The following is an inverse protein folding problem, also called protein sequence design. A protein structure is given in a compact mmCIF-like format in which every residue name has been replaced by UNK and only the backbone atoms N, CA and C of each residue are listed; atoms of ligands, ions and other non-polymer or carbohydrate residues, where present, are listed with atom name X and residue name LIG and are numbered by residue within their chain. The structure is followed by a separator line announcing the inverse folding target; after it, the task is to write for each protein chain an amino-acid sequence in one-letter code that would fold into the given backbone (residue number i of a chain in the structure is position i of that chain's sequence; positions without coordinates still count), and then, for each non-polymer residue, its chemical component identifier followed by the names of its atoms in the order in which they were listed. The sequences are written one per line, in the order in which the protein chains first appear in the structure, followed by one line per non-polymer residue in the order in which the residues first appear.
data_IF_397903129967
#
_entry.id   IF_397903129967
#
_cell.length_a   1.000
_cell.length_b   1.000
_cell.length_c   1.000
_cell.angle_alpha   90.00
_cell.angle_beta   90.00
_cell.angle_gamma   90.00
#
_symmetry.space_group_name_H-M   'P 1'
#
loop_
_entity.id
_entity.type
_entity.pdbx_description
1 polymer ?
#
# COMPACT_ATOMS: atom_id res chain seq x y z
N UNK A 1 25.49 53.88 19.17
CA UNK A 1 24.69 55.71 18.75
C UNK A 1 24.73 55.75 17.70
N UNK A 2 23.67 56.83 16.76
CA UNK A 2 23.03 57.22 17.10
C UNK A 2 21.22 57.09 16.90
N UNK A 3 20.74 57.40 17.96
CA UNK A 3 20.07 58.53 17.75
C UNK A 3 18.40 58.56 17.13
N UNK A 4 16.96 57.99 17.80
CA UNK A 4 15.65 57.92 17.97
C UNK A 4 15.00 59.48 17.19
N UNK A 5 14.53 59.26 15.90
CA UNK A 5 13.56 60.12 16.19
C UNK A 5 11.93 59.68 16.14
N UNK A 6 11.55 59.71 17.05
CA UNK A 6 9.82 60.19 17.04
C UNK A 6 9.25 61.18 16.51
N UNK A 7 7.73 61.13 15.36
CA UNK A 7 7.01 62.26 15.17
C UNK A 7 5.60 61.76 15.41
N UNK A 8 5.24 62.20 15.96
CA UNK A 8 3.77 61.98 16.49
C UNK A 8 3.04 63.40 15.68
N UNK A 9 2.03 62.69 15.01
CA UNK A 9 1.03 64.25 14.69
C UNK A 9 -0.26 63.26 14.86
N UNK A 10 -1.17 63.85 15.77
CA UNK A 10 -2.09 64.72 15.88
C UNK A 10 -4.00 63.59 14.82
N UNK A 11 -4.84 63.90 16.00
CA UNK A 11 -5.95 63.44 16.42
C UNK A 11 -6.95 64.72 15.75
N UNK A 12 -7.83 64.16 15.08
CA UNK A 12 -8.92 65.46 14.42
C UNK A 12 -10.32 64.37 14.89
N UNK A 13 -11.31 64.68 15.58
CA UNK A 13 -12.48 64.54 15.93
C UNK A 13 -13.56 64.75 15.00
N UNK A 14 -13.99 63.96 14.87
CA UNK A 14 -15.36 64.64 13.64
C UNK A 14 -16.30 63.71 13.85
N UNK A 15 -17.13 64.22 15.17
CA UNK A 15 -18.91 63.41 15.16
C UNK A 15 -19.75 63.94 14.00
N UNK A 16 -19.89 62.77 13.70
CA UNK A 16 -21.51 62.74 12.57
C UNK A 16 -22.25 62.17 13.30
N UNK A 17 -23.95 61.96 13.41
CA UNK A 17 -25.03 61.61 14.18
C UNK A 17 -25.49 60.08 13.47
N UNK A 18 -26.13 59.89 14.28
CA UNK A 18 -26.82 58.29 14.36
C UNK A 18 -28.07 58.91 13.29
N UNK A 19 -28.42 57.34 12.16
CA UNK A 19 -29.27 57.21 11.79
C UNK A 19 -29.62 55.81 12.16
N UNK A 20 -30.45 55.50 13.03
CA UNK A 20 -30.89 54.07 12.65
C UNK A 20 -31.59 53.43 11.68
N UNK A 21 -30.69 52.50 11.27
CA UNK A 21 -31.80 51.91 9.82
C UNK A 21 -31.77 50.46 10.57
N UNK A 22 -32.95 49.97 10.93
CA UNK A 22 -33.35 48.64 11.21
C UNK A 22 -33.05 47.86 9.78
N UNK A 23 -32.12 47.32 9.67
CA UNK A 23 -32.44 46.06 8.41
C UNK A 23 -32.72 44.79 9.13
N UNK A 24 -33.50 44.39 8.66
CA UNK A 24 -34.31 42.88 9.14
C UNK A 24 -33.36 42.09 8.15
N UNK A 25 -32.56 41.24 8.45
CA UNK A 25 -32.16 40.49 7.88
C UNK A 25 -32.11 38.74 8.09
N UNK A 26 -33.07 38.45 7.25
CA UNK A 26 -33.61 37.11 6.77
C UNK A 26 -32.25 36.06 7.05
N UNK A 27 -32.04 35.56 7.75
CA UNK A 27 -30.72 34.29 7.96
C UNK A 27 -31.71 33.46 6.94
N UNK A 28 -31.72 33.13 5.75
CA UNK A 28 -31.72 32.07 5.13
C UNK A 28 -31.00 31.04 4.76
N UNK A 29 -31.07 30.41 6.11
CA UNK A 29 -30.50 28.44 6.70
C UNK A 29 -30.52 27.99 5.20
N UNK A 30 -29.36 27.90 4.53
CA UNK A 30 -29.14 26.96 3.64
C UNK A 30 -28.70 25.26 4.10
N UNK A 31 -29.92 24.56 4.06
CA UNK A 31 -29.40 23.11 4.91
C UNK A 31 -28.72 22.66 3.20
N UNK A 32 -27.40 21.98 4.24
CA UNK A 32 -26.46 21.47 3.47
C UNK A 32 -27.47 19.68 3.31
N UNK A 33 -28.03 19.59 2.07
CA UNK A 33 -28.11 18.30 1.94
C UNK A 33 -27.15 16.96 2.22
N UNK A 34 -27.64 15.91 2.74
CA UNK A 34 -26.52 15.19 2.95
C UNK A 34 -25.83 14.66 1.85
N UNK A 35 -24.31 14.65 1.60
CA UNK A 35 -24.02 13.79 0.17
C UNK A 35 -24.42 13.28 0.39
N UNK A 36 -24.70 12.54 -1.02
CA UNK A 36 -25.10 11.17 -0.97
C UNK A 36 -23.54 10.24 -1.03
N UNK A 37 -23.03 9.97 -0.02
CA UNK A 37 -21.58 8.77 -0.63
C UNK A 37 -22.03 7.85 -1.80
N UNK A 38 -21.96 7.46 -2.73
CA UNK A 38 -22.39 6.84 -3.40
C UNK A 38 -21.26 5.56 -3.37
N UNK A 39 -21.67 4.65 -2.75
CA UNK A 39 -20.52 3.49 -2.70
C UNK A 39 -20.98 2.69 -3.76
N UNK A 40 -19.83 2.84 -4.48
CA UNK A 40 -19.44 1.94 -5.62
C UNK A 40 -19.61 0.89 -5.73
N UNK A 41 -20.63 0.27 -5.46
CA UNK A 41 -20.54 -1.77 -5.11
C UNK A 41 -19.44 -1.89 -6.15
N UNK A 42 -18.85 -3.02 -4.55
CA UNK A 42 -17.73 -3.46 -5.03
C UNK A 42 -18.10 -4.79 -5.84
N UNK A 43 -17.48 -4.62 -7.06
CA UNK A 43 -17.92 -5.87 -8.10
C UNK A 43 -17.30 -7.21 -6.96
N UNK A 44 -18.01 -8.34 -6.98
CA UNK A 44 -18.19 -10.27 -6.52
C UNK A 44 -17.05 -10.52 -6.96
N UNK A 45 -16.37 -10.86 -5.93
CA UNK A 45 -15.30 -11.56 -6.25
C UNK A 45 -15.20 -12.50 -7.69
N UNK A 46 -13.95 -12.62 -8.06
CA UNK A 46 -14.32 -13.89 -9.35
C UNK A 46 -14.84 -15.41 -8.44
N UNK A 47 -15.63 -16.00 -9.51
CA UNK A 47 -15.73 -17.70 -8.80
C UNK A 47 -14.54 -18.37 -8.56
N UNK A 48 -13.43 -18.16 -9.14
CA UNK A 48 -12.32 -18.65 -9.14
C UNK A 48 -11.35 -18.77 -7.39
N UNK A 49 -11.83 -16.90 -6.99
CA UNK A 49 -11.41 -16.44 -5.82
C UNK A 49 -11.89 -17.22 -4.52
N UNK A 50 -10.99 -17.40 -3.72
CA UNK A 50 -11.41 -18.64 -2.59
C UNK A 50 -10.56 -17.82 -1.11
N UNK A 51 -11.61 -18.12 -0.09
CA UNK A 51 -11.02 -17.17 1.02
C UNK A 51 -9.54 -17.90 1.52
N UNK A 52 -8.76 -17.06 1.88
CA UNK A 52 -7.51 -17.33 2.33
C UNK A 52 -7.29 -18.20 3.45
N UNK A 53 -7.03 -19.53 3.48
CA UNK A 53 -6.70 -20.36 4.92
C UNK A 53 -5.51 -19.63 5.97
N UNK A 54 -5.41 -18.45 5.53
CA UNK A 54 -4.26 -17.74 6.31
C UNK A 54 -4.71 -16.68 7.27
N UNK A 55 -4.41 -16.24 8.39
CA UNK A 55 -4.55 -14.76 8.99
C UNK A 55 -4.77 -14.01 8.31
N UNK A 56 -5.03 -13.16 8.63
CA UNK A 56 -4.39 -11.51 7.66
C UNK A 56 -3.09 -11.16 8.62
N UNK A 57 -2.28 -10.93 7.24
CA UNK A 57 -0.84 -11.02 7.88
C UNK A 57 -0.23 -10.09 7.16
N UNK A 58 0.78 -9.08 7.27
CA UNK A 58 1.98 -9.08 6.35
C UNK A 58 3.15 -9.75 6.48
N UNK A 59 4.03 -10.25 5.80
CA UNK A 59 5.36 -11.09 5.34
C UNK A 59 6.02 -10.35 4.79
N UNK A 60 7.65 -10.85 4.78
CA UNK A 60 8.69 -10.59 3.62
C UNK A 60 8.55 -11.61 3.48
N UNK A 61 9.33 -11.63 1.67
CA UNK A 61 8.87 -12.03 0.21
C UNK A 61 10.38 -12.68 0.26
N UNK A 62 11.35 -12.19 0.30
CA UNK A 62 12.92 -12.43 -0.31
C UNK A 62 13.66 -12.16 1.00
N UNK A 63 13.62 -12.13 2.40
CA UNK A 63 13.98 -12.38 3.32
C UNK A 63 13.58 -13.66 4.30
N UNK A 64 14.80 -13.95 4.99
CA UNK A 64 14.53 -15.45 5.45
C UNK A 64 15.48 -15.34 6.83
N UNK A 65 14.58 -15.97 7.82
CA UNK A 65 14.71 -16.35 9.38
C UNK A 65 15.97 -16.85 9.38
N UNK A 66 16.83 -15.90 10.47
CA UNK A 66 18.40 -15.80 10.39
C UNK A 66 19.21 -15.65 9.14
N UNK A 67 19.04 -14.78 8.51
CA UNK A 67 19.76 -14.94 6.92
C UNK A 67 20.60 -13.66 7.29
N UNK A 68 21.52 -13.90 6.42
CA UNK A 68 23.00 -12.88 6.31
C UNK A 68 23.33 -12.49 5.22
N UNK A 69 22.96 -10.74 5.58
CA UNK A 69 22.79 -9.71 4.44
C UNK A 69 24.31 -9.01 4.60
N UNK A 70 24.14 -8.24 3.14
CA UNK A 70 25.04 -6.75 2.85
C UNK A 70 24.13 -5.60 2.81
N UNK A 71 24.51 -4.59 3.25
CA UNK A 71 23.58 -3.54 3.38
C UNK A 71 23.96 -3.04 1.92
N UNK A 72 23.24 -1.52 1.63
CA UNK A 72 22.25 -1.66 1.80
C UNK A 72 21.82 -2.88 0.96
N UNK A 73 20.31 -2.89 0.94
CA UNK A 73 19.32 -4.33 0.38
C UNK A 73 18.00 -4.08 0.13
N UNK A 74 17.11 -4.54 -0.70
CA UNK A 74 15.78 -4.54 -0.58
C UNK A 74 15.19 -5.98 0.27
N UNK A 75 14.37 -4.97 0.72
CA UNK A 75 13.11 -5.80 1.33
C UNK A 75 12.10 -6.10 0.95
N UNK A 76 11.26 -6.70 0.48
CA UNK A 76 10.30 -7.06 -0.35
C UNK A 76 8.99 -7.28 0.48
N UNK A 77 7.81 -6.66 0.16
CA UNK A 77 6.98 -7.30 1.58
C UNK A 77 5.25 -8.10 0.43
N UNK A 78 4.61 -8.61 1.20
CA UNK A 78 3.15 -8.89 0.94
C UNK A 78 2.22 -8.93 2.33
N UNK A 79 1.50 -8.70 1.83
CA UNK A 79 0.01 -8.78 2.57
C UNK A 79 -1.06 -9.92 2.25
N UNK A 80 -1.42 -10.41 3.43
CA UNK A 80 -2.65 -11.43 3.37
C UNK A 80 -3.80 -10.63 3.88
N UNK A 81 -5.48 -11.18 3.02
CA UNK A 81 -6.16 -10.92 3.26
C UNK A 81 -6.53 -9.14 3.67
N UNK A 82 -5.47 -8.38 3.37
CA UNK A 82 -6.00 -6.96 3.27
C UNK A 82 -5.03 -6.33 1.83
N UNK A 83 -6.32 -5.32 1.13
CA UNK A 83 -5.31 -4.28 0.14
C UNK A 83 -4.66 -3.09 1.12
N UNK A 84 -3.58 -3.03 0.00
CA UNK A 84 -3.00 -1.69 0.04
C UNK A 84 -3.74 -0.42 0.18
N UNK A 85 -3.86 0.71 0.47
CA UNK A 85 -4.17 2.22 0.22
C UNK A 85 -3.30 3.00 0.62
N UNK A 86 -2.64 4.23 0.10
CA UNK A 86 -1.88 5.32 0.45
C UNK A 86 -1.93 5.86 2.23
N UNK A 87 -1.55 6.48 2.76
CA UNK A 87 -1.82 7.12 3.88
C UNK A 87 -2.53 8.21 3.33
N UNK A 88 -3.46 8.20 4.62
CA UNK A 88 -4.39 9.86 4.66
C UNK A 88 -5.57 8.87 3.93
N UNK A 89 -5.43 7.88 3.26
CA UNK A 89 -6.84 7.33 2.36
C UNK A 89 -7.46 6.41 3.14
N UNK A 90 -8.85 6.58 3.19
CA UNK A 90 -9.50 5.13 3.33
C UNK A 90 -9.96 4.25 2.31
N UNK A 91 -9.86 3.11 2.74
CA UNK A 91 -10.42 2.23 1.42
C UNK A 91 -10.72 0.74 2.19
N UNK A 92 -11.97 0.74 2.87
CA UNK A 92 -12.75 -0.24 3.86
C UNK A 92 -11.61 -0.81 4.55
N UNK A 93 -10.16 -2.13 4.63
CA UNK A 93 -10.16 -2.28 5.65
C UNK A 93 -8.51 -2.42 5.15
N UNK A 94 -8.60 -1.84 4.03
CA UNK A 94 -6.91 -1.29 3.65
C UNK A 94 -6.22 -0.59 4.18
N UNK A 95 -5.10 -0.90 3.83
CA UNK A 95 -4.01 0.38 5.03
C UNK A 95 -2.44 0.75 4.50
N UNK A 96 -1.68 0.49 4.61
CA UNK A 96 -0.42 0.74 4.06
C UNK A 96 0.83 0.38 4.91
N UNK A 97 1.64 -0.30 4.44
CA UNK A 97 2.88 -0.48 5.38
C UNK A 97 4.44 -0.06 5.97
N UNK A 98 4.50 -0.38 7.56
CA UNK A 98 5.33 -0.39 8.45
C UNK A 98 6.46 -1.04 8.61
N UNK A 99 7.53 -0.82 8.47
CA UNK A 99 8.37 -1.97 9.04
C UNK A 99 9.15 -0.97 10.01
N UNK A 100 9.37 -2.01 10.97
CA UNK A 100 9.60 -1.60 12.66
C UNK A 100 10.95 -2.98 12.68
N UNK A 101 12.45 -1.79 12.87
CA UNK A 101 13.28 -2.03 12.97
C UNK A 101 14.01 -2.34 14.75
N UNK A 102 14.33 -3.44 15.12
CA UNK A 102 14.35 -3.98 16.56
C UNK A 102 13.24 -3.22 16.90
N UNK A 103 12.08 -2.93 17.07
CA UNK A 103 10.87 -2.69 17.77
C UNK A 103 9.83 -3.88 17.95
N UNK A 104 9.10 -3.55 19.47
CA UNK A 104 8.35 -5.17 19.76
C UNK A 104 7.10 -4.42 18.92
N UNK A 105 6.02 -5.23 18.82
CA UNK A 105 4.43 -4.75 18.55
C UNK A 105 3.86 -3.58 19.36
N UNK A 106 3.76 -2.40 18.87
CA UNK A 106 2.94 -1.44 20.06
C UNK A 106 2.04 -2.56 21.16
N UNK A 107 2.38 -1.50 22.44
CA UNK A 107 1.65 -1.90 23.24
C UNK A 107 -0.20 -1.76 23.52
N UNK A 108 -0.11 -0.31 22.19
CA UNK A 108 -1.41 0.58 22.15
C UNK A 108 -1.86 0.41 20.88
N UNK A 109 -2.24 0.26 20.18
CA UNK A 109 -3.22 -0.35 19.09
C UNK A 109 -4.11 0.78 18.77
N UNK A 110 -4.52 1.87 19.59
CA UNK A 110 -4.94 2.91 19.30
C UNK A 110 -4.18 4.14 19.28
N UNK A 111 -3.13 4.01 19.23
CA UNK A 111 -2.34 5.42 19.12
C UNK A 111 -1.61 5.43 17.44
N UNK A 112 -1.42 6.60 17.37
CA UNK A 112 -0.85 6.31 15.99
C UNK A 112 0.66 6.13 16.07
N UNK A 113 1.54 5.51 15.09
CA UNK A 113 2.94 4.83 14.78
C UNK A 113 3.87 5.94 15.00
N UNK A 114 4.88 6.31 16.11
CA UNK A 114 5.98 7.20 15.56
C UNK A 114 6.74 7.20 13.86
N UNK A 115 7.30 8.32 13.85
CA UNK A 115 7.59 8.71 12.37
C UNK A 115 9.38 8.54 13.24
N UNK A 116 9.92 7.76 12.91
CA UNK A 116 11.54 7.61 13.01
C UNK A 116 12.53 6.52 12.25
N UNK A 117 13.18 6.60 12.63
CA UNK A 117 14.81 5.33 11.81
C UNK A 117 13.59 4.35 12.25
N UNK A 118 13.40 3.87 13.00
CA UNK A 118 12.93 2.50 13.62
C UNK A 118 11.58 2.12 13.09
N UNK A 119 10.40 3.04 13.06
CA UNK A 119 9.30 2.71 12.67
C UNK A 119 9.05 3.54 11.33
N UNK A 120 9.63 2.95 10.13
CA UNK A 120 9.80 3.63 8.46
C UNK A 120 8.71 3.22 8.05
N UNK A 121 7.77 4.35 7.10
CA UNK A 121 6.69 4.69 7.01
C UNK A 121 6.89 4.34 5.37
N UNK A 122 5.31 3.45 4.59
CA UNK A 122 5.70 3.06 3.20
C UNK A 122 4.35 3.84 2.82
N UNK A 123 3.67 4.87 2.77
CA UNK A 123 2.23 5.98 2.85
C UNK A 123 1.97 5.91 1.60
N UNK A 124 3.21 5.55 0.39
CA UNK A 124 2.26 5.42 -0.74
C UNK A 124 1.76 4.13 -1.85
N UNK A 125 1.88 2.94 -1.15
CA UNK A 125 1.18 1.84 -1.23
C UNK A 125 2.68 0.93 -1.48
N UNK A 126 3.90 1.15 -1.44
CA UNK A 126 5.02 0.78 -1.60
C UNK A 126 4.79 -0.80 -0.98
N UNK A 127 5.67 -2.10 -2.11
CA UNK A 127 5.76 -3.33 -1.96
C UNK A 127 7.29 -3.43 -1.42
N UNK A 128 8.12 -2.72 -1.18
CA UNK A 128 9.50 -2.68 -0.80
C UNK A 128 10.10 -1.29 -0.42
N UNK A 129 11.04 -2.14 0.70
CA UNK A 129 12.00 -0.80 1.12
C UNK A 129 13.16 -0.94 0.69
N UNK A 130 14.06 -0.04 0.40
CA UNK A 130 15.99 -0.17 0.40
C UNK A 130 16.36 0.63 2.04
N UNK A 131 16.73 -0.88 2.47
CA UNK A 131 17.62 -0.98 3.83
C UNK A 131 18.63 -1.09 4.26
N UNK A 132 19.40 0.59 4.96
CA UNK A 132 20.47 0.72 4.62
C UNK A 132 20.78 0.58 5.89
N UNK A 133 21.70 -0.41 6.54
CA UNK A 133 21.67 -0.55 8.28
C UNK A 133 22.95 -0.98 8.14
N UNK A 134 24.06 -0.58 9.65
CA UNK A 134 25.62 -1.02 10.01
C UNK A 134 25.14 -2.28 10.46
N UNK A 135 26.44 -2.81 10.31
CA UNK A 135 26.86 -4.34 10.52
C UNK A 135 26.03 -4.56 12.05
N UNK A 136 25.61 -5.83 11.97
CA UNK A 136 24.85 -5.68 13.58
C UNK A 136 23.73 -6.90 13.35
N UNK A 137 23.39 -7.82 14.57
CA UNK A 137 22.19 -8.36 14.49
C UNK A 137 20.57 -7.30 14.34
N UNK A 138 19.35 -7.61 13.95
CA UNK A 138 18.46 -6.73 13.68
C UNK A 138 17.26 -7.94 13.54
N UNK A 139 15.99 -7.10 14.51
CA UNK A 139 14.86 -7.71 14.32
C UNK A 139 14.16 -7.04 13.44
N UNK A 140 13.34 -7.28 12.28
CA UNK A 140 12.34 -6.63 11.53
C UNK A 140 11.06 -7.41 11.55
N UNK A 141 10.14 -6.09 11.77
CA UNK A 141 8.85 -6.79 12.03
C UNK A 141 7.74 -5.45 10.45
N UNK A 142 6.97 -6.48 9.87
CA UNK A 142 5.90 -5.67 9.04
C UNK A 142 4.64 -5.62 9.68
N UNK A 143 4.13 -4.47 9.84
CA UNK A 143 2.88 -3.53 10.07
C UNK A 143 2.06 -2.93 9.43
N UNK A 144 0.61 -3.10 9.55
CA UNK A 144 -0.08 -2.63 8.48
C UNK A 144 -1.30 -1.36 9.29
N UNK A 145 -1.12 0.00 9.01
CA UNK A 145 -1.66 0.58 9.70
C UNK A 145 -2.98 1.82 8.59
N UNK A 146 -3.71 2.15 9.41
CA UNK A 146 -5.15 2.49 8.58
C UNK A 146 -4.30 4.11 8.19
N UNK A 147 -5.17 5.26 7.75
CA UNK A 147 -5.14 6.39 7.34
C UNK A 147 -4.54 6.93 7.95
N UNK A 148 -4.91 7.20 9.33
CA UNK A 148 -4.10 8.10 10.52
C UNK A 148 -3.23 7.36 11.16
N UNK A 149 -2.22 6.30 10.53
CA UNK A 149 -1.40 5.97 11.19
C UNK A 149 -1.33 4.90 12.16
N UNK A 150 -2.60 4.22 12.82
CA UNK A 150 -3.35 3.29 13.88
C UNK A 150 -2.83 2.17 13.11
N UNK A 151 -2.34 1.62 14.37
CA UNK A 151 -1.75 -0.06 13.74
C UNK A 151 -3.40 -0.44 13.70
N UNK A 152 -3.37 -1.44 12.72
CA UNK A 152 -4.42 -2.79 12.49
C UNK A 152 -3.60 -4.19 13.17
N UNK A 153 -4.54 -5.15 14.35
CA UNK A 153 -3.67 -6.39 13.95
C UNK A 153 -3.49 -7.10 12.81
N UNK A 154 -2.39 -6.68 12.25
CA UNK A 154 -2.21 -7.38 10.95
C UNK A 154 -0.57 -6.99 10.49
N UNK A 155 0.33 -8.08 11.38
CA UNK A 155 1.70 -7.70 11.28
C UNK A 155 1.94 -9.10 11.04
N UNK A 156 3.43 -8.74 10.64
CA UNK A 156 4.84 -9.81 10.33
C UNK A 156 4.53 -10.92 11.52
N UNK A 157 5.57 -12.00 11.53
CA UNK A 157 5.93 -12.61 12.60
C UNK A 157 7.50 -11.96 12.83
N UNK A 158 8.16 -11.43 13.78
CA UNK A 158 9.63 -11.45 13.84
C UNK A 158 10.67 -11.77 12.70
N UNK A 159 11.35 -11.67 12.39
CA UNK A 159 12.06 -11.90 11.57
C UNK A 159 13.89 -11.38 11.70
N UNK A 160 14.28 -12.52 12.22
CA UNK A 160 15.88 -11.74 12.80
C UNK A 160 16.86 -12.32 11.45
N UNK A 161 17.41 -11.02 11.31
CA UNK A 161 18.42 -11.08 10.45
C UNK A 161 19.64 -10.49 10.51
N UNK A 162 21.03 -10.54 10.24
CA UNK A 162 22.44 -10.13 10.18
C UNK A 162 22.60 -9.43 9.36
N UNK A 163 23.42 -7.87 9.67
CA UNK A 163 23.70 -7.61 8.71
C UNK A 163 25.46 -8.10 8.79
N UNK A 164 26.38 -8.29 7.91
CA UNK A 164 27.65 -8.66 7.90
C UNK A 164 28.19 -7.67 7.12
N UNK A 165 27.90 -6.70 6.76
CA UNK A 165 28.56 -5.64 5.67
C UNK A 165 28.16 -4.61 5.29
N UNK A 166 28.27 -2.92 5.76
CA UNK A 166 27.15 -2.12 5.11
C UNK A 166 28.45 -1.07 3.48
N UNK A 167 27.76 -1.43 2.74
CA UNK A 167 28.34 -1.23 1.16
C UNK A 167 28.10 0.27 1.04
N UNK A 168 29.09 1.44 1.83
CA UNK A 168 29.13 3.01 1.19
C UNK A 168 28.61 3.26 -0.03
N UNK A 169 29.30 2.68 -1.08
CA UNK A 169 29.41 3.19 -2.09
C UNK A 169 28.55 2.77 -3.36
N UNK A 170 27.17 2.00 -2.68
CA UNK A 170 25.92 2.25 -3.39
C UNK A 170 25.13 2.85 -3.60
N UNK A 171 24.71 2.92 -4.50
CA UNK A 171 23.54 4.15 -4.65
C UNK A 171 21.96 3.51 -4.53
N UNK A 172 21.09 3.96 -4.31
CA UNK A 172 19.71 3.72 -3.91
C UNK A 172 19.47 2.72 -5.58
N UNK A 173 19.32 3.78 -6.28
CA UNK A 173 19.05 3.26 -7.79
C UNK A 173 19.29 2.08 -8.17
N UNK A 174 20.70 1.86 -8.07
CA UNK A 174 21.68 0.19 -8.50
C UNK A 174 21.13 -0.49 -7.84
N UNK A 175 20.48 -0.64 -6.59
CA UNK A 175 19.96 -2.00 -5.13
C UNK A 175 18.46 -1.75 -5.52
N UNK A 176 17.75 -0.70 -5.98
CA UNK A 176 16.39 -1.04 -6.41
C UNK A 176 16.07 -1.38 -7.83
N UNK A 177 16.71 -1.33 -8.60
CA UNK A 177 16.22 -1.88 -10.13
C UNK A 177 15.59 -1.18 -10.84
N UNK A 178 15.36 -1.53 -11.62
CA UNK A 178 13.88 -0.61 -12.80
C UNK A 178 12.65 -1.26 -11.94
N UNK A 179 11.62 -0.47 -13.01
CA UNK A 179 10.04 -0.21 -11.98
C UNK A 179 9.88 -1.85 -12.92
N UNK A 180 8.97 -2.64 -12.24
CA UNK A 180 8.94 -4.32 -12.43
C UNK A 180 7.98 -4.90 -11.92
N UNK A 181 7.08 -5.56 -12.87
CA UNK A 181 5.79 -6.02 -11.62
C UNK A 181 6.07 -7.89 -11.60
N UNK A 182 5.70 -9.14 -10.84
CA UNK A 182 6.09 -9.98 -10.87
C UNK A 182 4.77 -11.09 -10.19
N UNK A 183 5.03 -12.15 -10.68
CA UNK A 183 4.28 -13.38 -9.92
C UNK A 183 5.03 -14.08 -9.38
N UNK A 184 5.19 -13.73 -8.26
CA UNK A 184 6.50 -14.82 -6.91
C UNK A 184 6.44 -16.09 -6.43
N UNK A 185 4.87 -16.43 -6.85
CA UNK A 185 4.30 -17.46 -6.74
C UNK A 185 3.57 -17.79 -7.69
N UNK A 186 2.75 -18.94 -7.79
CA UNK A 186 3.63 -20.49 -8.66
C UNK A 186 4.99 -19.38 -9.23
N UNK A 187 5.94 -20.83 -9.71
CA UNK A 187 6.81 -20.71 -10.19
C UNK A 187 6.80 -21.53 -11.77
N UNK A 188 6.85 -20.75 -13.32
CA UNK A 188 6.62 -21.05 -13.91
C UNK A 188 7.21 -22.46 -14.19
N UNK A 189 6.68 -23.62 -14.68
CA UNK A 189 6.76 -25.30 -14.55
C UNK A 189 6.18 -25.50 -13.50
N UNK A 190 5.63 -25.14 -12.44
CA UNK A 190 4.84 -25.61 -11.20
C UNK A 190 3.21 -26.19 -11.46
N UNK A 191 3.52 -27.38 -10.62
CA UNK A 191 2.15 -28.00 -10.81
C UNK A 191 1.27 -27.79 -9.41
N UNK A 192 0.57 -27.94 -9.46
CA UNK A 192 -0.53 -27.40 -8.17
C UNK A 192 -1.81 -28.24 -7.80
N UNK A 193 -1.90 -27.86 -6.99
CA UNK A 193 -3.02 -28.75 -6.40
C UNK A 193 -4.21 -27.35 -5.52
N UNK A 194 -5.66 -27.71 -5.97
CA UNK A 194 -6.18 -26.63 -5.83
C UNK A 194 -6.38 -27.04 -4.56
N UNK A 195 -7.11 -25.89 -3.14
CA UNK A 195 -6.53 -24.13 -3.82
C UNK A 195 -5.26 -24.10 -4.08
N UNK A 196 -4.96 -22.97 -4.25
CA UNK A 196 -3.10 -22.75 -4.42
C UNK A 196 -3.14 -20.86 -4.53
N UNK A 197 -2.00 -20.62 -3.57
CA UNK A 197 -1.96 -19.21 -3.60
C UNK A 197 -1.04 -18.42 -4.73
N UNK A 198 -1.33 -17.81 -5.32
CA UNK A 198 -0.46 -16.24 -6.43
C UNK A 198 -0.24 -15.14 -5.24
N UNK A 199 0.89 -14.89 -5.60
CA UNK A 199 1.48 -13.92 -4.66
C UNK A 199 1.73 -13.04 -6.12
N UNK A 200 1.95 -11.57 -5.87
CA UNK A 200 1.81 -10.56 -6.55
C UNK A 200 3.55 -9.76 -6.20
N UNK A 201 4.07 -9.30 -7.20
CA UNK A 201 4.85 -8.31 -6.17
C UNK A 201 5.28 -6.79 -7.50
N UNK A 202 5.10 -5.77 -7.12
CA UNK A 202 5.31 -4.31 -7.65
C UNK A 202 6.48 -4.08 -7.20
N UNK A 203 8.24 -3.48 -7.81
CA UNK A 203 9.29 -2.74 -8.20
C UNK A 203 8.74 -1.14 -8.11
N UNK A 204 9.18 -0.12 -7.85
CA UNK A 204 8.94 0.77 -8.31
C UNK A 204 7.19 1.77 -8.61
N UNK A 205 6.61 0.82 -8.37
CA UNK A 205 4.79 1.08 -8.30
C UNK A 205 4.68 1.16 -7.03
N UNK A 206 3.46 1.72 -6.92
CA UNK A 206 2.26 1.75 -5.88
C UNK A 206 1.48 1.38 -6.07
N UNK A 207 1.17 0.08 -5.36
CA UNK A 207 -0.15 -0.60 -5.31
C UNK A 207 -1.28 -0.37 -4.07
N UNK A 208 -2.72 0.32 -4.41
CA UNK A 208 -3.95 0.56 -3.91
C UNK A 208 -4.64 0.04 -4.38
N UNK A 209 -5.62 0.04 -3.57
CA UNK A 209 -7.34 0.05 -3.81
C UNK A 209 -7.54 1.04 -4.81
N UNK A 210 -8.64 0.82 -5.58
CA UNK A 210 -8.78 1.23 -7.08
C UNK A 210 -10.24 2.70 -6.49
N UNK A 211 -10.94 2.39 -5.70
CA UNK A 211 -11.57 3.47 -5.01
C UNK A 211 -11.12 3.54 -3.67
N UNK A 212 -10.54 5.23 -3.12
CA UNK A 212 -10.46 6.19 -4.13
C UNK A 212 -9.45 6.14 -5.41
N UNK A 213 -9.52 6.79 -6.51
CA UNK A 213 -8.72 7.11 -7.37
C UNK A 213 -7.39 7.69 -6.49
N UNK A 214 -6.07 7.62 -6.36
CA UNK A 214 -5.24 8.18 -5.68
C UNK A 214 -4.31 7.89 -7.51
N UNK A 215 -3.49 9.25 -7.87
CA UNK A 215 -2.83 9.92 -8.88
C UNK A 215 -1.03 8.72 -8.22
N UNK A 216 -0.81 8.16 -9.49
CA UNK A 216 0.42 7.45 -9.28
C UNK A 216 0.26 6.05 -8.65
N UNK A 217 -0.67 5.56 -8.40
CA UNK A 217 -0.71 4.40 -8.06
C UNK A 217 -1.86 3.23 -8.82
N UNK A 218 -2.00 2.00 -8.85
CA UNK A 218 -2.60 0.79 -9.42
C UNK A 218 -2.77 -0.36 -8.67
N UNK A 219 -3.36 -1.34 -9.15
CA UNK A 219 -3.93 -2.17 -8.89
C UNK A 219 -3.26 -3.94 -9.67
N UNK A 220 -3.58 -4.67 -9.37
CA UNK A 220 -3.08 -5.63 -10.16
C UNK A 220 -4.11 -6.18 -10.84
N UNK A 221 -3.85 -7.19 -11.95
CA UNK A 221 -5.06 -7.77 -13.05
C UNK A 221 -4.48 -8.91 -13.25
N UNK A 222 -5.08 -10.01 -13.45
CA UNK A 222 -4.08 -11.35 -14.11
C UNK A 222 -5.55 -12.05 -14.75
N UNK A 223 -4.83 -12.29 -16.03
CA UNK A 223 -5.46 -13.16 -17.22
C UNK A 223 -5.01 -14.28 -16.72
N UNK A 224 -5.67 -15.58 -16.63
CA UNK A 224 -5.41 -16.70 -16.99
C UNK A 224 -6.29 -17.25 -18.15
N UNK A 225 -5.50 -17.91 -19.16
CA UNK A 225 -5.55 -18.62 -20.01
C UNK A 225 -5.39 -19.96 -20.10
N UNK A 226 -6.31 -20.92 -21.01
CA UNK A 226 -6.40 -21.98 -20.90
C UNK A 226 -6.59 -22.91 -22.34
N UNK A 227 -5.86 -23.05 -23.02
CA UNK A 227 -5.90 -24.02 -24.32
C UNK A 227 -7.53 -24.32 -24.41
N UNK A 228 -8.26 -24.01 -25.64
CA UNK A 228 -9.54 -24.43 -25.72
C UNK A 228 -11.06 -23.44 -25.15
N UNK A 229 -10.47 -22.68 -24.01
CA UNK A 229 -11.33 -21.98 -23.57
C UNK A 229 -11.19 -20.72 -23.76
N UNK A 230 -12.29 -19.90 -23.01
CA UNK A 230 -12.21 -17.90 -23.03
C UNK A 230 -11.27 -17.57 -21.60
N UNK A 231 -10.12 -16.60 -21.91
CA UNK A 231 -9.94 -16.61 -20.78
C UNK A 231 -10.61 -15.93 -19.93
N UNK A 232 -9.90 -16.46 -18.64
CA UNK A 232 -10.85 -15.18 -17.41
C UNK A 232 -10.00 -14.36 -16.87
N UNK A 233 -10.57 -13.39 -16.60
CA UNK A 233 -9.70 -12.01 -16.04
C UNK A 233 -10.36 -11.83 -14.53
N UNK A 234 -8.94 -11.60 -14.06
CA UNK A 234 -9.29 -11.28 -12.27
C UNK A 234 -8.58 -10.34 -11.77
N UNK A 235 -9.61 -9.19 -11.95
CA UNK A 235 -9.22 -7.58 -11.33
C UNK A 235 -9.07 -7.69 -9.43
N UNK A 236 -7.47 -7.24 -8.85
CA UNK A 236 -7.80 -6.96 -7.61
C UNK A 236 -8.18 -5.77 -7.24
N UNK A 237 -8.85 -5.13 -7.21
CA UNK A 237 -9.36 -4.14 -6.88
C UNK A 237 -9.13 -3.20 -5.75
N UNK A 238 -9.36 -4.25 -4.80
CA UNK A 238 -8.68 -3.68 -3.58
C UNK A 238 -7.52 -3.32 -2.82
N UNK A 239 -6.67 -3.34 -3.42
CA UNK A 239 -5.19 -3.43 -3.74
C UNK A 239 -4.53 -4.41 -2.86
N UNK A 240 -4.97 -5.84 -2.70
CA UNK A 240 -4.80 -6.84 -2.73
C UNK A 240 -3.40 -7.42 -3.39
N UNK A 241 -2.71 -8.17 -2.62
CA UNK A 241 -1.04 -8.36 -3.12
C UNK A 241 -0.61 -9.63 -3.28
N UNK A 242 -1.79 -11.10 -2.94
CA UNK A 242 -2.28 -12.45 -2.83
C UNK A 242 -3.36 -12.34 -3.01
N UNK A 243 -3.65 -13.51 -3.96
CA UNK A 243 -4.73 -14.69 -4.27
C UNK A 243 -4.85 -16.01 -3.76
N UNK A 244 -5.91 -16.60 -3.33
CA UNK A 244 -6.16 -17.86 -3.21
C UNK A 244 -6.88 -18.22 -4.62
N UNK A 245 -6.32 -19.37 -5.19
CA UNK A 245 -7.87 -19.50 -6.70
C UNK A 245 -7.88 -21.01 -6.42
N UNK A 246 -9.33 -21.53 -6.97
CA UNK A 246 -9.43 -23.12 -7.00
C UNK A 246 -10.01 -22.80 -8.73
N UNK A 247 -9.24 -22.82 -9.83
CA UNK A 247 -9.88 -22.37 -11.17
C UNK A 247 -10.32 -24.61 -11.35
N UNK A 248 -10.52 -24.70 -12.59
CA UNK A 248 -11.02 -25.96 -12.94
C UNK A 248 -9.63 -26.62 -13.50
N UNK A 249 -9.39 -27.85 -13.31
CA UNK A 249 -7.93 -28.69 -13.60
C UNK A 249 -7.69 -28.04 -15.20
N UNK A 250 -6.43 -28.43 -15.30
CA UNK A 250 -5.70 -27.99 -16.74
C UNK A 250 -3.99 -26.93 -16.63
N UNK A 251 -3.82 -27.27 -18.14
CA UNK A 251 -2.66 -26.25 -17.94
C UNK A 251 -2.67 -24.67 -18.18
N UNK A 252 -2.59 -23.76 -17.59
CA UNK A 252 -2.85 -22.48 -17.54
C UNK A 252 -1.33 -21.54 -17.75
N UNK A 253 -1.50 -20.51 -18.70
CA UNK A 253 -0.80 -19.18 -18.81
C UNK A 253 -1.44 -18.02 -18.10
N UNK A 254 -0.23 -17.82 -16.97
CA UNK A 254 -0.43 -16.47 -16.18
C UNK A 254 -0.05 -15.37 -16.59
N UNK A 255 -0.79 -13.94 -17.13
CA UNK A 255 -0.31 -13.62 -17.56
C UNK A 255 -0.50 -12.09 -16.45
N UNK A 256 -0.02 -11.41 -15.43
CA UNK A 256 0.17 -10.21 -14.44
C UNK A 256 -0.09 -9.18 -15.01
N UNK A 257 -0.57 -8.19 -14.90
CA UNK A 257 -0.55 -6.96 -15.64
C UNK A 257 -0.51 -5.79 -14.14
N UNK A 258 -0.31 -4.73 -13.96
CA UNK A 258 -0.83 -3.26 -13.37
C UNK A 258 -1.66 -2.36 -14.19
N UNK A 259 -2.37 -1.99 -13.31
CA UNK A 259 -3.46 -1.51 -14.01
C UNK A 259 -3.31 0.15 -13.35
N UNK A 260 -3.43 1.36 -13.92
CA UNK A 260 -3.37 2.42 -13.55
C UNK A 260 -5.17 3.07 -12.63
N UNK A 261 -4.64 3.51 -11.31
CA UNK A 261 -5.96 3.60 -11.19
C UNK A 261 -6.74 4.81 -11.92
N UNK A 262 -5.80 5.78 -12.00
CA UNK A 262 -5.84 7.27 -12.77
C UNK A 262 -7.38 7.16 -13.85
N UNK A 263 -6.57 6.36 -14.81
CA UNK A 263 -7.42 5.67 -16.54
C UNK A 263 -7.76 4.51 -16.52
N UNK A 264 -7.48 3.67 -15.93
CA UNK A 264 -7.61 2.08 -16.36
C UNK A 264 -6.75 1.44 -17.28
N UNK A 265 -5.31 2.50 -17.92
CA UNK A 265 -3.89 1.90 -18.64
C UNK A 265 -3.73 1.21 -18.31
N UNK A 266 -3.31 -0.20 -18.84
CA UNK A 266 -1.78 -1.29 -18.27
C UNK A 266 -0.50 -0.38 -18.71
N UNK A 267 -0.12 -0.08 -16.83
CA UNK A 267 1.33 0.43 -16.86
C UNK A 267 2.01 -0.13 -16.73
N UNK A 268 1.89 -1.42 -16.91
CA UNK A 268 3.22 -3.28 -16.45
C UNK A 268 2.35 -3.72 -17.06
N UNK A 269 3.75 -5.08 -17.57
CA UNK A 269 3.45 -6.59 -17.24
C UNK A 269 4.55 -7.45 -17.16
N UNK A 270 4.03 -8.40 -16.49
CA UNK A 270 4.70 -9.05 -15.70
C UNK A 270 5.35 -10.53 -17.03
N UNK A 271 6.48 -11.31 -17.04
CA UNK A 271 6.25 -12.15 -17.28
C UNK A 271 5.41 -13.14 -17.50
N UNK A 272 5.27 -13.85 -18.15
CA UNK A 272 4.23 -15.06 -18.27
C UNK A 272 4.33 -16.40 -17.21
N UNK A 273 3.74 -16.42 -16.30
CA UNK A 273 3.99 -17.73 -15.93
C UNK A 273 3.16 -19.42 -16.32
N UNK A 274 3.68 -19.88 -16.72
CA UNK A 274 3.12 -21.37 -17.17
C UNK A 274 2.79 -22.44 -15.63
N UNK A 275 1.82 -22.78 -15.47
CA UNK A 275 1.16 -23.91 -14.45
C UNK A 275 0.84 -25.25 -14.76
N UNK A 276 0.85 -25.69 -14.41
CA UNK A 276 -0.34 -27.04 -14.30
C UNK A 276 -1.21 -26.77 -13.00
N UNK A 277 -2.25 -27.59 -13.07
CA UNK A 277 -3.16 -27.39 -11.99
C UNK A 277 -3.91 -28.76 -11.78
N UNK A 278 -3.63 -29.35 -10.80
CA UNK A 278 -4.46 -30.72 -10.60
C UNK A 278 -5.35 -30.86 -9.57
N UNK A 279 -5.62 -32.16 -9.63
CA UNK A 279 -6.88 -32.85 -8.21
C UNK A 279 -6.04 -33.21 -7.52
N UNK A 280 -6.73 -33.59 -6.13
CA UNK A 280 -5.69 -33.97 -5.14
C UNK A 280 -6.07 -35.38 -5.16
#
# INVERSE_FOLDING_TARGET
MPKKTLLAVNCVSSRVAFLSSLALTCAAAFAQAPSATTTVAELPPHPWVVPSPREAQGYFTNLKEGGVYESPFVARFGLSMRGLVPAGQTAGRAGHHHLLINQPLPLDFKKPLPFNDQYIHFGKGQMQALVDLPPGPYVLRLLLADQGHIPYFVYSKPLNITISKQNKGVTPASVLGAPEIQVLSPASGEVLTVPFRVQFHASGYNVSNASPKVPNTGHFRLTMERAGTKSEVLNFTGGETETWLKPPLGDYKLQLEFISNTDGSVTSKAKPVAIGVKGR
#
